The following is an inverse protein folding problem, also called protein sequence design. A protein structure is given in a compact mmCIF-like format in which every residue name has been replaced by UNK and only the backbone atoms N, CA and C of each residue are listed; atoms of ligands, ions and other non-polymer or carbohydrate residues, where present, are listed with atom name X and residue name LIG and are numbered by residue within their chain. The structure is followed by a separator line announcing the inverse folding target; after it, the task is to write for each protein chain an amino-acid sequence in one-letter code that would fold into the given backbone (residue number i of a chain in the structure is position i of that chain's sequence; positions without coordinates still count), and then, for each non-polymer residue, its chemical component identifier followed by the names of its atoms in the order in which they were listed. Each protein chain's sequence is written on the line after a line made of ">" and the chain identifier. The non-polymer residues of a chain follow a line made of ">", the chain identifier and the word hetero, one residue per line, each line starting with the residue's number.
data_IF_880486363679
#
_entry.id   IF_880486363679
#
_cell.length_a   1.000
_cell.length_b   1.000
_cell.length_c   1.000
_cell.angle_alpha   90.00
_cell.angle_beta   90.00
_cell.angle_gamma   90.00
#
_symmetry.space_group_name_H-M   'P 1'
#
loop_
_entity.id
_entity.type
_entity.pdbx_description
1 polymer ?
#
# COMPACT_ATOMS: atom_id res chain seq x y z
N UNK A 1 -8.56 26.56 -19.94
CA UNK A 1 -7.67 25.92 -19.51
C UNK A 1 -6.56 26.80 -19.26
N UNK A 2 -5.62 26.83 -18.34
CA UNK A 2 -4.94 28.28 -18.13
C UNK A 2 -3.11 26.83 -18.77
N UNK A 3 -2.03 26.90 -18.98
CA UNK A 3 -1.03 26.10 -18.97
C UNK A 3 -0.71 25.79 -17.63
N UNK A 4 -1.09 26.34 -16.60
CA UNK A 4 -0.72 26.26 -15.03
C UNK A 4 -1.79 25.36 -14.24
N UNK A 5 -3.00 24.94 -15.09
CA UNK A 5 -4.06 23.85 -14.77
C UNK A 5 -3.34 22.73 -15.65
N UNK A 6 -3.02 22.52 -16.36
CA UNK A 6 -2.55 21.37 -17.61
C UNK A 6 -0.79 21.09 -16.77
N UNK A 7 -0.40 21.48 -16.07
CA UNK A 7 1.02 21.29 -15.49
C UNK A 7 0.44 20.91 -14.47
N UNK A 8 -0.46 21.38 -13.74
CA UNK A 8 -0.52 20.97 -12.41
C UNK A 8 -1.56 19.65 -12.52
N UNK A 9 -2.68 19.23 -13.60
CA UNK A 9 -3.39 17.99 -13.90
C UNK A 9 -2.02 16.87 -14.17
N UNK A 10 -0.88 17.76 -14.98
CA UNK A 10 -0.32 16.07 -15.72
C UNK A 10 0.91 15.95 -14.27
N UNK A 11 1.16 16.85 -13.47
CA UNK A 11 2.08 16.37 -12.22
C UNK A 11 1.17 15.55 -10.85
N UNK A 12 -0.01 15.63 -11.01
CA UNK A 12 -0.93 14.71 -10.33
C UNK A 12 -1.20 13.55 -10.51
N UNK A 13 -1.78 12.90 -12.34
CA UNK A 13 -1.62 12.17 -12.67
C UNK A 13 -0.20 11.16 -12.44
N UNK A 14 1.19 12.05 -12.83
CA UNK A 14 1.96 10.99 -12.48
C UNK A 14 2.24 10.67 -11.32
N UNK A 15 1.95 11.76 -10.16
CA UNK A 15 1.65 11.29 -8.69
C UNK A 15 1.17 9.91 -8.52
N UNK A 16 -0.24 10.36 -8.73
CA UNK A 16 -1.45 9.63 -8.57
C UNK A 16 -0.60 7.49 -9.34
N UNK A 17 -0.30 7.75 -10.61
CA UNK A 17 0.40 6.38 -11.37
C UNK A 17 1.44 5.88 -10.50
N UNK A 18 2.22 6.93 -10.01
CA UNK A 18 3.42 6.26 -9.22
C UNK A 18 2.72 5.38 -7.55
N UNK A 19 1.85 6.11 -7.07
CA UNK A 19 1.45 5.77 -6.19
C UNK A 19 0.42 3.91 -6.48
N UNK A 20 -0.49 4.10 -7.38
CA UNK A 20 -1.14 2.85 -7.75
C UNK A 20 0.00 1.72 -8.19
N UNK A 21 1.21 2.37 -8.51
CA UNK A 21 2.27 1.41 -8.99
C UNK A 21 2.62 0.54 -7.65
N UNK A 22 2.99 1.39 -6.70
CA UNK A 22 3.55 1.25 -5.23
C UNK A 22 2.23 0.41 -4.95
N UNK A 23 1.42 1.07 -5.44
CA UNK A 23 -0.02 -0.16 -4.18
C UNK A 23 0.09 -1.63 -4.96
N UNK A 24 0.06 -1.56 -6.78
CA UNK A 24 0.18 -2.85 -6.75
C UNK A 24 1.37 -3.66 -6.81
N UNK A 25 2.18 -3.19 -6.60
CA UNK A 25 3.52 -3.80 -5.79
C UNK A 25 3.34 -4.81 -4.33
N UNK A 26 2.24 -3.73 -3.50
CA UNK A 26 2.05 -4.36 -2.31
C UNK A 26 1.17 -5.84 -2.43
N UNK A 27 0.03 -5.40 -3.12
CA UNK A 27 -1.03 -6.12 -3.60
C UNK A 27 -0.05 -7.80 -4.49
N UNK A 28 0.45 -7.73 -5.07
CA UNK A 28 1.76 -8.52 -5.36
C UNK A 28 2.24 -9.37 -4.97
N UNK A 29 3.02 -8.50 -3.97
CA UNK A 29 3.99 -9.30 -2.65
C UNK A 29 3.05 -9.86 -1.76
N UNK A 30 2.21 -9.60 -1.82
CA UNK A 30 1.27 -10.25 -0.73
C UNK A 30 1.23 -11.60 -1.36
N UNK A 31 0.69 -11.46 -2.86
CA UNK A 31 -0.05 -12.90 -2.92
C UNK A 31 1.29 -13.65 -3.09
N UNK A 32 2.56 -13.25 -3.91
CA UNK A 32 3.81 -14.02 -3.96
C UNK A 32 4.54 -14.54 -2.40
N UNK A 33 3.98 -13.83 -1.23
CA UNK A 33 4.36 -14.34 -0.07
C UNK A 33 3.21 -15.59 0.37
N UNK A 34 2.72 -15.72 0.56
CA UNK A 34 1.33 -16.07 0.56
C UNK A 34 1.66 -17.96 -0.56
N UNK A 35 2.30 -17.65 -1.98
CA UNK A 35 2.70 -18.51 -2.49
C UNK A 35 3.89 -19.30 -2.05
N UNK A 36 4.91 -18.35 -1.52
CA UNK A 36 5.97 -19.17 -0.83
C UNK A 36 5.59 -19.90 0.38
N UNK A 37 4.88 -19.13 1.41
CA UNK A 37 4.94 -19.74 2.46
C UNK A 37 4.10 -20.93 2.27
N UNK A 38 2.91 -21.40 1.43
CA UNK A 38 2.90 -22.69 1.26
C UNK A 38 3.27 -23.32 0.05
N UNK A 39 4.43 -23.19 -0.09
CA UNK A 39 5.32 -23.93 -1.15
C UNK A 39 4.63 -24.49 -2.69
N UNK A 40 3.51 -23.51 -2.83
CA UNK A 40 2.90 -24.16 -3.91
C UNK A 40 2.24 -22.82 -4.75
N UNK A 41 2.85 -23.08 -5.83
CA UNK A 41 2.12 -22.32 -6.79
C UNK A 41 0.24 -21.72 -7.23
N UNK A 42 0.10 -23.00 -7.33
CA UNK A 42 -1.62 -22.87 -7.40
C UNK A 42 -2.04 -21.98 -6.02
N UNK A 43 -2.03 -22.04 -4.83
CA UNK A 43 -1.78 -21.24 -3.70
C UNK A 43 -1.47 -19.66 -4.01
N UNK A 44 -0.38 -19.39 -4.62
CA UNK A 44 -0.38 -17.99 -5.35
C UNK A 44 -1.71 -17.70 -6.48
N UNK A 45 -1.82 -18.54 -7.28
CA UNK A 45 -2.60 -17.78 -8.21
C UNK A 45 -4.03 -17.87 -7.73
N UNK A 46 -4.69 -18.57 -6.72
CA UNK A 46 -5.65 -18.67 -5.63
C UNK A 46 -5.67 -17.01 -4.84
N UNK A 47 -4.52 -17.48 -4.36
CA UNK A 47 -4.70 -15.68 -4.00
C UNK A 47 -4.49 -14.45 -4.64
N UNK A 48 -4.13 -14.63 -5.45
CA UNK A 48 -3.90 -13.59 -6.62
C UNK A 48 -5.12 -13.28 -7.26
N UNK A 49 -6.24 -14.26 -6.92
CA UNK A 49 -7.65 -14.25 -7.55
C UNK A 49 -8.83 -13.58 -6.42
N UNK A 50 -8.46 -14.33 -5.16
CA UNK A 50 -8.91 -13.66 -4.07
C UNK A 50 -8.81 -11.98 -3.87
N UNK A 51 -7.59 -11.85 -3.53
CA UNK A 51 -7.09 -10.68 -3.24
C UNK A 51 -7.41 -9.69 -4.18
N UNK A 52 -7.66 -9.71 -5.67
CA UNK A 52 -7.89 -8.92 -6.89
C UNK A 52 -9.71 -9.00 -6.88
N UNK A 53 -10.14 -10.08 -6.47
CA UNK A 53 -11.34 -9.76 -6.16
C UNK A 53 -11.89 -9.13 -4.86
N UNK A 54 -11.02 -9.25 -4.22
CA UNK A 54 -11.47 -8.39 -2.64
C UNK A 54 -11.59 -6.82 -3.30
N UNK A 55 -10.00 -6.44 -3.53
CA UNK A 55 -9.85 -4.93 -4.09
C UNK A 55 -10.50 -4.44 -5.19
N UNK A 56 -11.36 -4.96 -5.79
CA UNK A 56 -12.53 -4.67 -6.25
C UNK A 56 -13.73 -4.33 -5.49
N UNK A 57 -13.72 -4.94 -4.35
CA UNK A 57 -15.14 -4.22 -3.34
C UNK A 57 -14.91 -2.75 -2.42
N UNK A 58 -15.68 -2.34 -1.72
CA UNK A 58 -15.03 -1.05 -1.49
C UNK A 58 -14.94 -1.38 -0.05
N UNK A 59 -15.83 -2.77 0.95
CA UNK A 59 -14.81 -3.20 2.05
C UNK A 59 -13.70 -3.94 1.95
N UNK A 60 -13.12 -4.70 0.84
CA UNK A 60 -12.09 -5.39 0.58
C UNK A 60 -10.88 -4.53 0.58
N UNK A 61 -11.42 -3.74 -0.95
CA UNK A 61 -9.47 -2.83 -0.80
C UNK A 61 -9.80 -2.04 0.54
N UNK A 62 -10.70 -1.90 1.45
CA UNK A 62 -10.08 -0.89 2.79
C UNK A 62 -9.16 -1.74 3.79
N UNK A 63 -9.77 -2.40 3.93
CA UNK A 63 -9.39 -3.73 5.08
C UNK A 63 -7.95 -4.55 4.36
N UNK A 64 -7.46 -4.26 2.91
CA UNK A 64 -6.23 -4.74 2.04
C UNK A 64 -4.98 -3.51 2.35
N UNK A 65 -5.65 -2.07 2.84
CA UNK A 65 -4.69 -1.23 3.20
C UNK A 65 -4.49 -1.22 4.19
N UNK A 66 -5.28 -2.15 4.98
CA UNK A 66 -4.40 -2.07 6.67
C UNK A 66 -3.52 -2.90 6.69
N UNK A 67 -3.79 -4.43 6.12
CA UNK A 67 -2.84 -5.43 5.89
C UNK A 67 -1.35 -4.90 4.98
N UNK A 68 -1.67 -4.07 4.20
CA UNK A 68 -0.04 -3.51 3.44
C UNK A 68 0.25 -2.49 4.45
N UNK A 69 -0.47 -1.69 5.28
CA UNK A 69 0.49 -0.42 6.13
C UNK A 69 1.02 -1.11 7.59
N UNK A 70 0.39 -2.42 7.87
CA UNK A 70 0.73 -2.81 9.39
C UNK A 70 2.33 -3.24 9.50
N UNK A 71 2.63 -3.83 8.13
CA UNK A 71 4.00 -4.61 8.31
C UNK A 71 4.72 -3.01 8.61
N UNK A 72 5.01 -2.02 8.08
CA UNK A 72 5.49 -1.15 7.52
C UNK A 72 5.57 -0.28 8.93
N UNK A 73 4.45 -0.55 9.59
CA UNK A 73 4.07 0.59 11.05
C UNK A 73 5.13 -0.43 12.00
N UNK A 74 5.24 -1.41 11.66
CA UNK A 74 5.87 -2.44 12.34
C UNK A 74 7.62 -2.10 12.09
N UNK A 75 8.10 -2.23 11.05
CA UNK A 75 9.34 -1.92 10.65
C UNK A 75 9.90 -0.69 10.98
N UNK A 76 8.98 0.86 10.43
CA UNK A 76 9.13 1.97 11.51
C UNK A 76 9.32 2.32 13.00
N UNK A 77 8.45 1.20 13.76
CA UNK A 77 8.51 1.27 14.59
C UNK A 77 9.80 0.65 15.30
N UNK A 78 10.16 -0.55 14.75
CA UNK A 78 11.17 -1.08 15.69
C UNK A 78 12.45 -0.61 14.81
N UNK A 79 12.41 0.53 13.42
CA UNK A 79 13.71 1.41 13.96
C UNK A 79 13.75 2.34 14.81
N UNK A 80 12.75 3.08 15.29
CA UNK A 80 12.03 4.06 16.17
C UNK A 80 12.80 3.78 16.82
N UNK A 81 12.52 2.59 18.42
CA UNK A 81 13.22 1.36 19.08
C UNK A 81 14.51 1.11 18.78
N UNK A 82 15.52 1.19 18.16
CA UNK A 82 16.88 1.18 17.64
C UNK A 82 17.41 2.28 17.85
N UNK A 83 16.68 3.59 17.91
CA UNK A 83 17.37 4.95 17.77
C UNK A 83 17.06 5.70 19.00
N UNK A 84 15.97 5.33 19.60
CA UNK A 84 15.18 6.53 21.30
C UNK A 84 14.57 5.53 21.55
N UNK A 85 14.53 3.96 22.32
CA UNK A 85 13.17 3.22 22.49
C UNK A 85 12.37 3.65 22.43
N UNK A 86 11.07 3.00 23.08
CA UNK A 86 10.37 2.76 23.57
C UNK A 86 9.09 4.41 22.68
N UNK A 87 9.57 5.54 23.24
CA UNK A 87 8.87 6.59 22.89
C UNK A 87 9.30 6.80 21.38
N UNK A 88 10.19 6.75 20.93
CA UNK A 88 10.39 6.98 19.45
C UNK A 88 10.05 5.85 18.52
N UNK A 89 10.08 4.33 19.29
CA UNK A 89 8.94 3.53 18.32
C UNK A 89 8.01 3.76 18.34
N UNK A 90 6.91 4.40 18.91
CA UNK A 90 5.65 4.94 19.00
C UNK A 90 5.44 5.90 17.97
N UNK A 91 6.42 7.14 17.67
CA UNK A 91 6.31 8.32 17.46
C UNK A 91 6.52 7.41 15.41
N UNK A 92 7.72 6.77 15.79
CA UNK A 92 8.02 6.47 14.09
C UNK A 92 7.04 5.23 13.02
N UNK A 93 6.21 4.79 14.36
CA UNK A 93 5.24 3.98 14.02
C UNK A 93 4.03 4.58 13.97
N UNK A 94 3.61 5.15 14.49
CA UNK A 94 2.83 5.91 14.07
C UNK A 94 2.90 7.14 12.67
N UNK A 95 3.58 7.55 12.80
CA UNK A 95 3.71 8.78 11.38
C UNK A 95 4.10 8.01 10.44
N UNK A 96 5.02 7.20 10.77
CA UNK A 96 5.61 6.10 9.28
C UNK A 96 4.20 5.20 8.48
N UNK A 97 3.36 4.86 9.41
CA UNK A 97 2.73 3.92 9.38
C UNK A 97 1.39 4.72 8.55
N UNK A 98 0.86 6.23 9.51
CA UNK A 98 -0.09 6.71 8.65
C UNK A 98 0.36 7.68 7.26
N UNK A 99 2.18 7.76 6.94
CA UNK A 99 2.35 8.46 5.62
C UNK A 99 2.55 7.08 4.82
N UNK A 100 2.34 6.10 5.30
CA UNK A 100 2.39 4.57 3.83
C UNK A 100 0.78 4.59 3.72
N UNK A 101 -0.06 4.76 4.78
CA UNK A 101 -1.49 4.57 4.46
C UNK A 101 -2.01 5.50 3.35
N UNK A 102 -1.77 6.67 4.03
CA UNK A 102 -2.17 7.76 2.70
C UNK A 102 -1.75 7.50 1.42
N UNK A 103 -0.32 7.47 1.49
CA UNK A 103 0.27 6.76 -0.13
C UNK A 103 -0.43 5.66 -0.45
N UNK A 104 -0.93 4.94 0.13
CA UNK A 104 -1.43 3.39 -0.39
C UNK A 104 -3.17 3.60 -0.70
N UNK A 105 -3.84 4.54 -0.13
CA UNK A 105 -5.07 5.12 -0.12
C UNK A 105 -5.10 5.92 -1.51
N UNK A 106 -3.99 6.78 -1.76
CA UNK A 106 -4.13 7.57 -2.66
C UNK A 106 -4.12 6.99 -4.61
N UNK A 107 -3.02 5.56 -4.31
CA UNK A 107 -2.96 4.37 -5.05
C UNK A 107 -4.25 3.76 -5.27
N UNK A 108 -4.62 3.31 -4.67
CA UNK A 108 -6.16 2.49 -4.29
C UNK A 108 -7.17 3.12 -5.19
N UNK A 109 -7.20 5.00 -4.93
CA UNK A 109 -8.50 5.43 -5.51
C UNK A 109 -7.88 5.41 -6.95
N UNK A 110 -7.37 5.93 -7.19
CA UNK A 110 -6.68 6.00 -8.46
C UNK A 110 -6.79 4.49 -9.43
N UNK A 111 -6.59 3.48 -8.74
CA UNK A 111 -6.06 2.27 -9.33
C UNK A 111 -7.90 2.11 -9.29
N UNK A 112 -8.96 2.36 -8.62
CA UNK A 112 -10.57 2.62 -9.48
C UNK A 112 -10.84 3.45 -9.73
N UNK A 113 -10.66 4.42 -10.03
CA UNK A 113 -10.61 5.56 -11.45
C UNK A 113 -10.50 5.17 -12.65
N UNK A 114 -9.52 4.11 -12.76
CA UNK A 114 -9.29 3.83 -14.17
C UNK A 114 -10.09 3.16 -14.80
#
# INVERSE_FOLDING_TARGET
>A
MSSRDVRRGVTRAGWNKSHSDWYSVHFVMLCVLIGVLFTSWWVFLVALFIVSALETTSIGGRLMLWVYMIPWAVILGAIGAAIGGIPAACVFGIIGGGIVYVTLESGRQYLHDL
#
